data_IF_367482328856
#
_entry.id   IF_367482328856
#
_cell.length_a   1.000
_cell.length_b   1.000
_cell.length_c   1.000
_cell.angle_alpha   90.00
_cell.angle_beta   90.00
_cell.angle_gamma   90.00
#
_symmetry.space_group_name_H-M   'P 1'
#
loop_
_entity.id
_entity.type
_entity.pdbx_description
1 polymer ?
#
# COMPACT_ATOMS: atom_id res chain seq x y z
N UNK A 1 -17.25 -20.64 13.52
CA UNK A 1 -16.77 -19.59 13.37
C UNK A 1 -15.26 -19.72 13.76
N UNK A 2 -14.30 -19.21 12.82
CA UNK A 2 -12.88 -19.31 13.00
C UNK A 2 -12.81 -18.45 14.10
N UNK A 3 -12.37 -18.22 15.55
CA UNK A 3 -12.00 -16.70 16.30
C UNK A 3 -10.78 -17.03 15.91
N UNK A 4 -10.26 -15.11 15.40
CA UNK A 4 -8.59 -15.27 15.47
C UNK A 4 -7.95 -14.52 16.91
N UNK A 5 -7.44 -14.88 17.36
CA UNK A 5 -6.78 -14.67 18.26
C UNK A 5 -5.49 -13.62 18.69
N UNK A 6 -5.72 -12.01 17.86
CA UNK A 6 -4.11 -11.30 17.88
C UNK A 6 -3.43 -11.19 18.77
N UNK A 7 -2.15 -11.95 18.91
CA UNK A 7 -1.63 -11.55 19.88
C UNK A 7 -0.55 -10.02 20.39
N UNK A 8 -1.17 -9.75 21.59
CA UNK A 8 -0.76 -8.34 22.20
C UNK A 8 0.62 -8.26 22.23
N UNK A 9 1.47 -9.23 22.54
CA UNK A 9 3.02 -9.34 22.44
C UNK A 9 3.21 -8.55 21.11
N UNK A 10 3.34 -8.75 20.32
CA UNK A 10 3.33 -8.91 18.51
C UNK A 10 2.86 -7.24 17.98
N UNK A 11 1.65 -7.08 18.66
CA UNK A 11 1.78 -5.79 18.31
C UNK A 11 2.29 -4.36 19.20
N UNK A 12 2.73 -5.00 20.27
CA UNK A 12 3.68 -3.69 21.15
C UNK A 12 4.53 -3.70 19.97
N UNK A 13 5.39 -4.35 19.56
CA UNK A 13 6.88 -4.12 18.55
C UNK A 13 6.35 -3.37 17.64
N UNK A 14 4.95 -2.84 17.05
CA UNK A 14 4.89 -1.74 16.16
C UNK A 14 5.07 -0.06 16.73
N UNK A 15 5.23 0.21 17.54
CA UNK A 15 5.86 1.40 18.69
C UNK A 15 7.06 2.16 17.56
N UNK A 16 6.67 3.14 17.32
CA UNK A 16 8.18 3.66 16.27
C UNK A 16 8.38 2.74 14.72
N UNK A 17 7.09 1.89 15.05
CA UNK A 17 7.63 1.22 13.25
C UNK A 17 6.81 2.20 12.12
N UNK A 18 7.71 2.33 11.23
CA UNK A 18 6.84 3.07 10.25
C UNK A 18 6.20 1.90 9.47
N UNK A 19 4.99 1.70 8.99
CA UNK A 19 3.86 1.32 8.19
C UNK A 19 3.74 1.68 6.92
N UNK A 20 4.19 1.49 5.56
CA UNK A 20 3.50 2.27 4.69
C UNK A 20 2.22 1.43 4.06
N UNK A 21 1.11 1.93 3.64
CA UNK A 21 -0.01 0.74 2.99
C UNK A 21 -0.49 1.72 1.82
N UNK A 22 -0.31 0.97 0.78
CA UNK A 22 -1.16 0.94 -0.68
C UNK A 22 -2.33 1.16 -0.20
N UNK A 23 -3.55 1.98 -0.71
CA UNK A 23 -4.90 1.63 -0.91
C UNK A 23 -5.25 1.78 0.76
N UNK A 24 -4.74 2.40 0.92
CA UNK A 24 -5.11 2.84 2.88
C UNK A 24 -5.87 4.08 3.09
N UNK A 25 -6.52 4.55 1.99
CA UNK A 25 -8.00 5.47 2.65
C UNK A 25 -9.53 4.69 2.69
N UNK A 26 -9.39 3.31 2.73
CA UNK A 26 -10.75 3.05 2.54
C UNK A 26 -10.89 1.38 2.91
N UNK A 27 -11.97 0.75 3.69
CA UNK A 27 -12.15 -0.65 3.76
C UNK A 27 -10.73 -0.81 4.60
N UNK A 28 -9.96 -2.46 4.19
CA UNK A 28 -9.43 -2.97 5.05
C UNK A 28 -8.02 -2.23 5.61
N UNK A 29 -7.33 -1.18 4.29
CA UNK A 29 -6.31 -0.56 4.32
C UNK A 29 -6.41 0.41 5.34
N UNK A 30 -7.81 1.28 5.52
CA UNK A 30 -8.12 1.95 6.74
C UNK A 30 -8.00 1.77 8.04
N UNK A 31 -8.51 0.66 7.80
CA UNK A 31 -8.86 -0.01 9.69
C UNK A 31 -7.50 -0.22 9.98
N UNK A 32 -6.27 -1.31 8.81
CA UNK A 32 -5.51 -1.75 9.17
C UNK A 32 -4.68 -0.28 9.78
N UNK A 33 -4.35 0.68 8.92
CA UNK A 33 -3.50 2.07 9.43
C UNK A 33 -4.45 2.58 10.90
N UNK A 34 -5.46 3.11 11.07
CA UNK A 34 -6.13 3.36 12.66
C UNK A 34 -5.60 1.97 13.62
N UNK A 35 -5.64 0.94 13.42
CA UNK A 35 -5.18 -0.20 14.40
C UNK A 35 -4.25 0.10 14.85
N UNK A 36 -2.94 0.23 13.50
CA UNK A 36 -1.51 -0.07 13.54
C UNK A 36 -1.21 1.52 14.56
N UNK A 37 -1.80 2.16 14.37
CA UNK A 37 -1.46 3.72 15.02
C UNK A 37 -1.80 3.61 16.44
N UNK A 38 -2.81 3.19 16.59
CA UNK A 38 -3.81 2.86 18.19
C UNK A 38 -2.41 2.26 18.73
N UNK A 39 -1.25 1.55 18.30
CA UNK A 39 -0.13 0.17 18.82
C UNK A 39 1.11 1.47 18.75
N UNK A 40 1.27 3.16 18.19
CA UNK A 40 2.66 3.71 18.17
C UNK A 40 2.89 3.66 17.31
N UNK A 41 2.44 2.95 15.77
CA UNK A 41 3.08 3.37 14.49
C UNK A 41 3.00 4.69 13.46
N UNK A 42 3.86 4.79 13.08
CA UNK A 42 3.71 5.54 12.35
C UNK A 42 3.54 5.12 10.77
N UNK A 43 2.42 6.03 10.37
CA UNK A 43 1.24 5.84 9.71
C UNK A 43 1.58 6.31 8.78
N UNK A 44 2.28 5.69 7.16
CA UNK A 44 2.08 6.41 5.35
C UNK A 44 1.15 5.93 4.47
N UNK A 45 0.04 7.00 4.05
CA UNK A 45 -0.87 6.36 3.18
C UNK A 45 -0.99 6.73 1.69
N UNK A 46 -0.95 5.75 1.33
CA UNK A 46 -0.43 5.91 -0.45
C UNK A 46 -1.47 5.36 -0.98
N UNK A 47 -2.61 6.26 -1.54
CA UNK A 47 -3.73 6.63 -2.51
C UNK A 47 -4.34 7.40 -3.17
N UNK A 48 -5.58 7.26 -4.03
CA UNK A 48 -5.79 8.13 -5.49
C UNK A 48 -6.67 8.98 -4.63
N UNK A 49 -7.63 8.35 -3.33
CA UNK A 49 -8.63 8.83 -2.87
C UNK A 49 -8.00 9.70 -2.15
N UNK A 50 -7.98 11.27 -2.48
CA UNK A 50 -7.03 12.44 -1.59
C UNK A 50 -8.40 12.89 -0.19
N UNK A 51 -9.45 12.91 -0.51
CA UNK A 51 -10.23 13.01 0.27
C UNK A 51 -10.71 12.36 1.72
N UNK A 52 -11.01 10.53 1.52
CA UNK A 52 -10.48 10.12 2.25
C UNK A 52 -9.36 9.80 2.44
N UNK A 53 -8.78 9.71 2.19
CA UNK A 53 -7.23 9.76 2.68
C UNK A 53 -6.69 11.15 3.77
N UNK A 54 -6.79 11.90 3.65
CA UNK A 54 -6.49 13.58 4.67
C UNK A 54 -7.98 13.21 5.74
N UNK A 55 -8.89 12.69 5.36
CA UNK A 55 -9.96 12.66 6.61
C UNK A 55 -9.49 11.88 7.69
N UNK A 56 -8.94 10.24 6.92
CA UNK A 56 -8.10 9.62 7.74
C UNK A 56 -6.69 10.04 8.85
N UNK A 57 -6.02 10.92 7.92
CA UNK A 57 -5.06 11.82 8.68
C UNK A 57 -5.30 12.62 9.85
N UNK A 58 -6.59 13.30 9.63
CA UNK A 58 -7.35 14.03 10.46
C UNK A 58 -7.53 13.06 12.18
N UNK A 59 -7.49 12.08 11.92
CA UNK A 59 -8.02 10.75 12.77
C UNK A 59 -6.17 10.42 13.69
N UNK A 60 -5.89 10.01 12.55
CA UNK A 60 -4.31 9.70 12.79
C UNK A 60 -3.13 10.76 13.65
N UNK A 61 -3.40 12.12 13.13
CA UNK A 61 -2.50 13.22 13.93
C UNK A 61 -1.02 13.12 13.25
N UNK A 62 -0.09 13.59 13.84
CA UNK A 62 1.39 13.49 13.34
C UNK A 62 1.72 12.35 13.24
N UNK A 63 1.43 11.38 13.09
CA UNK A 63 2.25 10.04 13.34
C UNK A 63 1.53 9.58 11.74
N UNK A 64 0.52 10.69 11.35
CA UNK A 64 0.10 9.83 9.80
C UNK A 64 0.80 10.77 8.83
N UNK A 65 0.73 10.34 7.53
CA UNK A 65 0.88 11.29 6.48
C UNK A 65 0.32 10.74 5.44
N UNK A 66 -0.22 11.18 4.49
CA UNK A 66 -0.67 10.43 3.46
C UNK A 66 0.06 11.56 1.94
N UNK A 67 0.09 10.88 0.61
CA UNK A 67 0.28 11.15 -0.20
C UNK A 67 -0.50 10.62 -1.58
N UNK A 68 -1.21 11.34 -2.46
CA UNK A 68 -1.61 10.85 -3.55
C UNK A 68 -0.49 9.97 -4.14
N UNK A 69 -1.29 8.40 -4.14
CA UNK A 69 -0.50 7.49 -4.80
C UNK A 69 -1.23 6.93 -6.17
N UNK A 70 -0.62 6.56 -7.08
CA UNK A 70 -0.62 5.67 -8.17
C UNK A 70 0.04 4.36 -8.16
N UNK A 71 -0.47 3.48 -8.04
CA UNK A 71 0.27 2.45 -7.62
C UNK A 71 0.90 1.63 -9.10
N UNK A 72 0.08 1.95 -9.98
CA UNK A 72 0.40 1.76 -11.39
C UNK A 72 1.83 2.80 -12.16
N UNK A 73 1.88 3.96 -11.66
CA UNK A 73 3.40 4.56 -11.80
C UNK A 73 4.10 4.32 -10.90
N UNK A 74 5.47 3.99 -11.56
CA UNK A 74 6.41 4.10 -11.00
C UNK A 74 7.35 5.26 -9.91
N UNK A 75 6.86 6.48 -10.36
CA UNK A 75 7.20 7.43 -9.42
C UNK A 75 6.59 7.79 -8.82
N UNK A 76 5.03 8.15 -8.35
CA UNK A 76 4.58 7.87 -7.49
C UNK A 76 4.66 7.34 -6.33
N UNK A 77 5.01 5.50 -6.74
CA UNK A 77 5.49 4.47 -5.52
C UNK A 77 6.54 5.42 -4.93
N UNK A 78 7.46 5.57 -5.70
CA UNK A 78 9.11 6.23 -5.06
C UNK A 78 8.93 6.99 -4.41
N UNK A 79 7.95 8.34 -4.88
CA UNK A 79 7.90 9.44 -4.10
C UNK A 79 6.88 9.55 -2.41
N UNK A 80 6.61 8.20 -2.48
CA UNK A 80 5.73 7.60 -1.44
C UNK A 80 6.38 7.19 -0.44
N UNK A 81 7.47 6.81 -0.59
CA UNK A 81 8.81 5.91 0.45
C UNK A 81 9.80 7.01 0.50
N UNK A 82 10.16 8.20 -0.14
CA UNK A 82 10.78 8.81 -0.09
C UNK A 82 9.72 10.06 0.64
N UNK A 83 8.65 9.93 0.79
CA UNK A 83 8.10 10.99 2.13
C UNK A 83 7.81 10.05 3.40
N UNK A 84 8.01 9.05 2.91
CA UNK A 84 7.84 7.99 4.36
C UNK A 84 9.28 8.41 5.18
N UNK A 85 10.00 8.21 4.12
CA UNK A 85 11.95 8.43 4.78
C UNK A 85 12.55 9.58 5.35
N UNK A 86 11.67 10.63 4.82
CA UNK A 86 12.15 12.06 4.89
C UNK A 86 11.10 12.81 6.28
N UNK A 87 10.46 12.05 6.35
CA UNK A 87 9.07 12.22 7.62
C UNK A 87 9.50 11.22 8.77
N UNK A 88 9.63 10.04 8.96
CA UNK A 88 9.92 9.15 10.03
C UNK A 88 11.38 8.03 9.77
N UNK A 89 12.19 8.68 8.83
CA UNK A 89 13.37 8.28 8.49
C UNK A 89 13.48 6.79 8.12
N UNK A 90 12.59 5.79 7.93
CA UNK A 90 12.50 4.10 7.94
C UNK A 90 11.47 4.05 6.97
N UNK A 91 11.18 3.28 6.22
CA UNK A 91 10.18 2.01 6.39
C UNK A 91 10.38 0.54 6.78
N UNK A 92 9.86 0.31 7.43
CA UNK A 92 9.72 -1.42 8.29
C UNK A 92 9.20 -1.96 7.46
N UNK A 93 7.52 -1.71 7.59
CA UNK A 93 6.96 -2.64 6.76
C UNK A 93 5.72 -1.89 5.95
N UNK A 94 5.66 -2.74 5.06
CA UNK A 94 4.87 -2.40 3.44
C UNK A 94 3.71 -3.47 3.41
N UNK A 95 2.83 -2.56 3.22
CA UNK A 95 1.37 -3.51 3.04
C UNK A 95 1.00 -3.01 1.35
N UNK A 96 0.87 -3.90 0.88
CA UNK A 96 0.33 -3.57 -0.72
C UNK A 96 -1.09 -4.06 -1.07
N UNK A 97 -1.84 -2.98 -0.20
CA UNK A 97 -2.97 -3.00 0.03
C UNK A 97 -3.84 -2.47 -1.57
N UNK A 98 -3.08 -1.82 -1.91
CA UNK A 98 -4.25 -1.06 -3.10
C UNK A 98 -4.90 -2.57 -4.36
N UNK A 99 -5.95 -2.25 -4.35
CA UNK A 99 -6.46 -3.01 -5.51
C UNK A 99 -8.02 -2.85 -5.68
N UNK A 100 -8.25 -2.97 -6.77
CA UNK A 100 -9.86 -2.77 -7.37
C UNK A 100 -10.47 -4.15 -7.95
N UNK A 101 -12.20 -4.49 -7.35
CA UNK A 101 -12.73 -5.57 -7.78
C UNK A 101 -12.68 -5.96 -9.63
N UNK A 102 -12.38 -7.02 -10.32
CA UNK A 102 -12.93 -7.08 -12.02
C UNK A 102 -14.37 -6.71 -11.63
N UNK A 103 -14.48 -5.12 -12.90
CA UNK A 103 -16.09 -4.73 -13.70
C UNK A 103 -15.75 -5.34 -15.14
N UNK A 104 -17.07 -4.77 -15.58
CA UNK A 104 -17.20 -5.06 -16.96
C UNK A 104 -16.64 -3.91 -17.76
N UNK A 105 -16.67 -4.21 -19.12
CA UNK A 105 -16.28 -5.44 -19.71
C UNK A 105 -15.04 -6.35 -18.55
N UNK A 106 -15.56 -7.91 -18.78
CA UNK A 106 -14.78 -8.60 -17.76
C UNK A 106 -13.29 -9.08 -19.05
N UNK A 107 -12.18 -9.29 -18.40
CA UNK A 107 -11.13 -9.52 -19.41
C UNK A 107 -11.08 -10.25 -20.10
N UNK A 108 -11.99 -11.04 -20.18
CA UNK A 108 -12.14 -12.47 -21.24
C UNK A 108 -13.22 -12.34 -22.06
N UNK A 109 -13.92 -11.12 -22.11
CA UNK A 109 -15.02 -10.70 -22.65
C UNK A 109 -15.06 -9.96 -23.94
N UNK A 110 -15.98 -10.95 -25.23
CA UNK A 110 -15.67 -10.20 -26.51
C UNK A 110 -15.99 -8.83 -26.70
N UNK A 111 -15.32 -8.05 -26.78
CA UNK A 111 -16.04 -6.59 -26.50
C UNK A 111 -14.88 -6.15 -28.71
N UNK A 112 -15.78 -5.62 -29.38
CA UNK A 112 -15.36 -4.69 -30.53
C UNK A 112 -15.59 -3.77 -30.35
N UNK A 113 -15.20 -2.75 -31.18
CA UNK A 113 -15.22 -2.02 -31.75
C UNK A 113 -16.43 -1.41 -32.63
N UNK A 114 -16.14 0.23 -33.10
CA UNK A 114 -17.58 0.48 -34.10
C UNK A 114 -17.22 -0.07 -35.54
N UNK A 115 -15.97 -0.34 -35.60
CA UNK A 115 -15.60 -1.10 -36.81
C UNK A 115 -16.53 -2.66 -37.01
N UNK A 116 -16.40 -3.50 -35.88
CA UNK A 116 -16.57 -4.65 -35.63
C UNK A 116 -15.10 -5.72 -35.28
N UNK A 117 -14.11 -4.62 -35.09
CA UNK A 117 -12.84 -5.47 -34.90
C UNK A 117 -12.72 -5.75 -32.89
N UNK A 118 -11.84 -6.73 -33.00
CA UNK A 118 -11.77 -7.38 -31.40
C UNK A 118 -10.58 -5.85 -30.87
N UNK A 119 -11.35 -5.32 -29.58
CA UNK A 119 -11.10 -4.48 -28.73
C UNK A 119 -10.21 -5.38 -28.05
N UNK A 120 -8.57 -4.45 -27.89
CA UNK A 120 -7.76 -4.64 -26.75
C UNK A 120 -8.37 -4.52 -25.17
N UNK A 121 -7.87 -5.62 -24.53
CA UNK A 121 -8.89 -6.10 -23.16
C UNK A 121 -8.29 -4.94 -22.11
N UNK A 122 -8.78 -4.37 -21.19
CA UNK A 122 -8.56 -3.12 -20.24
C UNK A 122 -7.93 -4.14 -19.20
N UNK A 123 -6.55 -4.14 -19.15
CA UNK A 123 -5.42 -4.85 -18.52
C UNK A 123 -5.48 -3.59 -17.06
N UNK A 124 -6.09 -3.08 -16.37
CA UNK A 124 -6.48 -2.16 -15.24
C UNK A 124 -6.16 -3.15 -13.96
N UNK A 125 -6.90 -4.03 -13.81
CA UNK A 125 -7.28 -4.99 -13.07
C UNK A 125 -5.80 -5.73 -12.46
N UNK A 126 -5.33 -6.19 -13.65
CA UNK A 126 -4.01 -6.70 -13.63
C UNK A 126 -2.84 -5.60 -13.03
N UNK A 127 -2.72 -4.61 -13.98
CA UNK A 127 -1.79 -3.23 -13.61
C UNK A 127 -2.20 -3.14 -12.25
N UNK A 128 -3.34 -3.44 -11.67
CA UNK A 128 -3.15 -2.43 -10.09
C UNK A 128 -2.87 -3.64 -8.98
N UNK A 129 -3.89 -4.91 -9.36
CA UNK A 129 -3.76 -6.13 -8.31
C UNK A 129 -2.28 -6.85 -8.43
N UNK A 130 -1.76 -6.82 -9.63
CA UNK A 130 -0.68 -7.35 -9.64
C UNK A 130 0.32 -6.86 -9.77
N UNK A 131 0.81 -6.45 -11.01
CA UNK A 131 1.91 -5.41 -11.38
C UNK A 131 2.24 -4.26 -10.24
N UNK A 132 1.09 -3.33 -9.69
CA UNK A 132 1.33 -2.50 -8.76
C UNK A 132 1.80 -3.28 -7.34
N UNK A 133 1.48 -4.40 -7.01
CA UNK A 133 1.76 -5.16 -5.73
C UNK A 133 3.37 -5.24 -6.18
N UNK A 134 3.45 -5.83 -7.06
CA UNK A 134 5.08 -6.14 -7.79
C UNK A 134 5.92 -4.97 -7.35
N UNK A 135 5.55 -3.73 -8.17
CA UNK A 135 6.15 -2.74 -8.10
C UNK A 135 6.47 -1.78 -6.54
N UNK A 136 5.46 -2.38 -5.64
CA UNK A 136 5.57 -1.99 -4.40
C UNK A 136 6.49 -2.97 -3.89
N UNK A 137 6.61 -4.24 -3.89
CA UNK A 137 7.78 -4.90 -2.97
C UNK A 137 9.10 -4.79 -4.37
N UNK A 138 9.02 -3.93 -5.01
CA UNK A 138 10.47 -4.13 -5.63
C UNK A 138 11.50 -2.74 -4.92
N UNK A 139 10.08 -1.54 -4.65
CA UNK A 139 10.75 -0.57 -4.19
C UNK A 139 10.77 -1.33 -2.47
N UNK A 140 9.95 -1.71 -1.72
CA UNK A 140 10.14 -1.86 -0.57
C UNK A 140 11.75 -2.71 -0.14
N UNK A 141 11.70 -3.63 -1.31
CA UNK A 141 12.96 -4.62 -1.23
C UNK A 141 14.43 -3.52 -1.00
N UNK A 142 14.54 -2.57 -2.07
CA UNK A 142 15.80 -2.04 -2.07
C UNK A 142 15.49 -1.30 -0.54
N UNK A 143 14.77 -0.41 -0.06
CA UNK A 143 14.31 0.34 1.44
C UNK A 143 14.76 -0.29 2.27
N UNK A 144 14.09 -1.65 2.63
CA UNK A 144 14.55 -2.49 3.64
C UNK A 144 16.10 -2.96 3.59
N UNK A 145 16.39 -3.47 2.47
CA UNK A 145 17.59 -3.49 2.29
C UNK A 145 18.71 -2.80 2.74
N UNK A 146 18.62 -1.75 2.07
CA UNK A 146 19.82 -0.08 2.55
C UNK A 146 19.59 0.01 3.74
N UNK A 147 18.88 -0.03 4.51
CA UNK A 147 18.54 0.63 5.73
C UNK A 147 18.51 -0.41 6.98
N UNK A 148 18.39 -1.70 7.05
CA UNK A 148 18.70 -2.73 8.17
C UNK A 148 19.43 -3.75 7.85
N UNK A 149 20.62 -3.17 7.95
CA UNK A 149 21.87 -4.02 7.64
C UNK A 149 21.94 -5.34 8.33
N UNK A 150 21.27 -5.29 9.45
CA UNK A 150 20.64 -7.06 9.84
C UNK A 150 20.32 -8.34 9.08
N UNK A 151 19.84 -7.75 8.03
CA UNK A 151 18.85 -8.71 7.25
C UNK A 151 19.69 -9.63 6.24
N UNK A 152 20.96 -8.42 6.09
CA UNK A 152 21.99 -9.33 4.68
C UNK A 152 22.78 -9.88 5.99
N UNK A 153 23.19 -9.99 6.90
CA UNK A 153 24.09 -10.59 7.96
C UNK A 153 23.55 -12.15 8.34
N UNK A 154 22.16 -12.52 8.11
CA UNK A 154 21.50 -13.63 8.56
C UNK A 154 20.84 -14.69 7.66
N UNK A 155 21.61 -14.07 6.14
CA UNK A 155 21.48 -14.82 4.80
C UNK A 155 22.05 -15.63 4.06
N UNK A 156 23.57 -15.50 5.10
CA UNK A 156 24.36 -16.22 4.81
C UNK A 156 24.89 -16.68 5.86
#
# INVERSE_FOLDING_TARGET
MAKIEVNQTTLATLRDKTVLITGGSNGIGRQTGLLLHSHGANVVIGDLDVVRGESLLREIGEQGIFEKTDVTNWESLRNLFERAKDQFGSVDIVLANAGIPERPPYLFDVVLDDNGLLKEPDFCLVDINLNGVLRSIATAHLWICQHHRSWISKVI
#
